data_IF_864611284042
#
_entry.id   IF_864611284042
#
_cell.length_a   1.000
_cell.length_b   1.000
_cell.length_c   1.000
_cell.angle_alpha   90.00
_cell.angle_beta   90.00
_cell.angle_gamma   90.00
#
_symmetry.space_group_name_H-M   'P 1'
#
loop_
_entity.id
_entity.type
_entity.pdbx_description
1 polymer ?
#
# COMPACT_ATOMS: atom_id res chain seq x y z
N UNK A 1 -2.27 -19.55 4.56
CA UNK A 1 -1.23 -19.59 3.44
C UNK A 1 -0.60 -17.89 3.08
N UNK A 2 0.63 -17.57 3.67
CA UNK A 2 0.96 -16.50 3.76
C UNK A 2 1.66 -16.00 2.68
N UNK A 3 2.00 -15.06 1.89
CA UNK A 3 2.47 -14.88 0.64
C UNK A 3 2.60 -13.34 0.73
N UNK A 4 4.15 -13.26 0.37
CA UNK A 4 5.19 -12.03 0.12
C UNK A 4 5.05 -11.98 -1.24
N UNK A 5 4.78 -10.56 -1.39
CA UNK A 5 5.02 -9.67 -2.55
C UNK A 5 6.05 -8.88 -2.90
N UNK A 6 6.91 -8.91 -3.67
CA UNK A 6 8.22 -7.53 -3.57
C UNK A 6 8.16 -6.90 -4.98
N UNK A 7 8.42 -5.28 -4.42
CA UNK A 7 8.63 -4.25 -5.48
C UNK A 7 9.61 -3.93 -6.09
N UNK A 8 9.47 -3.26 -7.15
CA UNK A 8 10.50 -3.03 -8.11
C UNK A 8 10.58 -1.39 -8.57
N UNK A 9 11.92 -0.64 -8.48
CA UNK A 9 10.76 0.79 -9.17
C UNK A 9 12.12 0.76 -10.47
N UNK A 10 11.64 1.72 -11.65
CA UNK A 10 12.13 2.17 -12.82
C UNK A 10 11.65 3.03 -13.47
N UNK A 11 12.05 4.37 -13.79
CA UNK A 11 11.57 5.38 -14.99
C UNK A 11 12.44 5.36 -16.52
N UNK A 12 11.27 5.78 -17.64
CA UNK A 12 11.91 5.48 -18.68
C UNK A 12 11.28 5.98 -19.57
N UNK A 13 11.52 5.77 -21.17
CA UNK A 13 11.49 6.31 -22.33
C UNK A 13 11.45 5.32 -23.64
N UNK A 14 10.64 5.13 -24.28
CA UNK A 14 10.41 4.03 -25.64
C UNK A 14 11.25 4.00 -26.53
N UNK A 15 11.36 2.92 -27.29
CA UNK A 15 10.31 2.63 -28.49
C UNK A 15 10.78 0.84 -28.45
N UNK A 16 9.31 0.11 -28.67
CA UNK A 16 9.34 -1.02 -30.01
C UNK A 16 9.94 -2.25 -29.41
N UNK A 17 9.69 -3.17 -30.18
CA UNK A 17 8.38 -3.54 -31.26
C UNK A 17 8.70 -5.04 -31.35
N UNK A 18 7.64 -6.17 -31.22
CA UNK A 18 7.14 -7.35 -32.07
C UNK A 18 8.14 -8.46 -32.01
N UNK A 19 7.88 -9.59 -32.41
CA UNK A 19 6.87 -10.74 -32.30
C UNK A 19 7.22 -11.97 -32.16
N UNK A 20 6.98 -13.28 -31.91
CA UNK A 20 5.24 -13.91 -31.69
C UNK A 20 5.69 -15.10 -31.32
N UNK A 21 4.33 -15.77 -30.26
CA UNK A 21 4.39 -17.24 -30.36
C UNK A 21 3.67 -17.59 -29.72
N UNK A 22 3.00 -18.71 -29.42
CA UNK A 22 1.55 -19.18 -29.09
C UNK A 22 1.12 -20.22 -28.18
N UNK A 23 0.17 -19.44 -27.18
CA UNK A 23 -0.64 -20.19 -26.44
C UNK A 23 -0.02 -21.04 -25.50
N UNK A 24 -0.35 -20.69 -23.85
CA UNK A 24 -0.68 -21.47 -22.50
C UNK A 24 -1.55 -20.27 -21.82
N UNK A 25 -2.55 -20.42 -21.31
CA UNK A 25 -3.35 -19.75 -20.69
C UNK A 25 -2.38 -19.36 -19.28
N UNK A 26 -2.00 -18.16 -18.92
CA UNK A 26 -1.34 -17.64 -17.43
C UNK A 26 -0.37 -16.57 -17.86
N UNK A 27 -0.53 -15.87 -18.91
CA UNK A 27 1.13 -14.88 -19.11
C UNK A 27 1.23 -14.02 -17.96
N UNK A 28 2.16 -14.00 -16.94
CA UNK A 28 2.58 -13.24 -16.29
C UNK A 28 3.61 -12.40 -17.22
N UNK A 29 2.95 -11.15 -17.72
CA UNK A 29 3.86 -9.88 -18.29
C UNK A 29 4.84 -9.27 -17.66
N UNK A 30 5.79 -9.66 -17.25
CA UNK A 30 7.02 -9.90 -17.06
C UNK A 30 7.68 -8.57 -18.27
N UNK A 31 7.46 -7.33 -17.95
CA UNK A 31 8.02 -6.65 -19.44
C UNK A 31 9.58 -6.26 -19.14
N UNK A 32 10.44 -7.77 -20.48
CA UNK A 32 11.90 -7.32 -19.95
C UNK A 32 12.46 -6.06 -20.90
N UNK A 33 13.12 -5.78 -19.96
CA UNK A 33 14.55 -5.06 -20.92
C UNK A 33 15.36 -4.70 -19.56
N UNK A 34 16.81 -4.90 -20.58
CA UNK A 34 18.12 -4.91 -19.97
C UNK A 34 18.34 -4.05 -19.46
N UNK A 35 18.91 -4.00 -18.20
CA UNK A 35 19.46 -3.42 -17.24
C UNK A 35 20.72 -4.04 -16.76
N UNK A 36 22.29 -3.66 -16.83
CA UNK A 36 23.25 -4.81 -15.79
C UNK A 36 22.88 -5.28 -14.74
N UNK A 37 22.56 -6.53 -14.49
CA UNK A 37 22.31 -6.59 -12.84
C UNK A 37 23.26 -6.36 -11.65
N UNK A 38 22.88 -5.32 -11.60
CA UNK A 38 23.83 -4.60 -10.10
C UNK A 38 23.79 -5.39 -9.36
N UNK A 39 25.37 -5.74 -9.15
CA UNK A 39 25.72 -6.53 -8.52
C UNK A 39 25.24 -6.63 -7.07
N UNK A 40 24.78 -7.59 -6.23
CA UNK A 40 24.29 -7.85 -4.89
C UNK A 40 24.81 -7.17 -3.93
N UNK A 41 25.14 -6.11 -3.35
CA UNK A 41 25.37 -5.32 -2.29
C UNK A 41 24.98 -6.70 -0.95
N UNK A 42 25.95 -7.25 -0.47
CA UNK A 42 26.12 -8.57 0.23
C UNK A 42 24.67 -8.42 1.00
N UNK A 43 23.88 -9.08 1.46
CA UNK A 43 22.17 -9.16 2.23
C UNK A 43 22.74 -9.23 3.65
N UNK A 44 23.87 -9.46 3.78
CA UNK A 44 24.22 -9.63 5.40
C UNK A 44 24.56 -8.15 5.69
N UNK A 45 24.82 -7.56 5.29
CA UNK A 45 24.76 -5.82 5.19
C UNK A 45 23.60 -5.09 5.61
N UNK A 46 22.31 -5.53 5.22
CA UNK A 46 21.33 -4.93 5.58
C UNK A 46 20.84 -4.80 6.90
N UNK A 47 21.10 -3.74 7.48
CA UNK A 47 20.53 -3.39 8.71
C UNK A 47 18.74 -3.52 9.18
N UNK A 48 18.88 -4.50 9.43
CA UNK A 48 17.40 -4.69 10.20
C UNK A 48 16.92 -3.31 11.19
N UNK A 49 15.45 -2.96 11.44
CA UNK A 49 15.25 -1.97 12.22
C UNK A 49 13.91 -2.28 12.44
N UNK A 50 13.40 -2.13 13.60
CA UNK A 50 12.17 -2.27 13.63
C UNK A 50 11.32 -0.61 14.11
N UNK A 51 10.36 -0.41 13.24
CA UNK A 51 9.51 0.83 12.95
C UNK A 51 10.26 1.69 12.02
N UNK A 52 9.66 2.72 11.78
CA UNK A 52 9.82 3.68 11.14
C UNK A 52 11.03 4.51 10.54
N UNK A 53 12.04 5.13 9.90
CA UNK A 53 13.00 5.85 9.61
C UNK A 53 12.85 7.06 10.78
N UNK A 54 14.24 6.98 11.18
CA UNK A 54 14.87 8.03 12.02
C UNK A 54 15.58 9.26 11.73
N UNK A 55 15.47 8.97 10.23
CA UNK A 55 16.67 9.96 9.54
C UNK A 55 16.19 10.02 7.68
N UNK A 56 15.85 10.76 7.07
CA UNK A 56 15.84 10.46 5.88
C UNK A 56 16.11 9.53 4.87
N UNK A 57 15.55 8.96 4.56
CA UNK A 57 15.85 7.82 3.36
C UNK A 57 15.00 7.49 2.20
N UNK A 58 15.37 7.21 1.16
CA UNK A 58 14.62 7.08 -0.07
C UNK A 58 14.42 5.39 0.05
N UNK A 59 13.25 4.88 -0.17
CA UNK A 59 12.68 3.59 -0.47
C UNK A 59 13.15 3.29 -1.60
N UNK A 60 13.91 2.11 -1.59
CA UNK A 60 14.29 1.19 -2.88
C UNK A 60 14.13 -0.11 -2.97
N UNK A 61 13.04 -0.66 -2.19
CA UNK A 61 11.99 -2.00 -2.00
C UNK A 61 10.83 -1.73 -1.11
N UNK A 62 10.07 -2.53 -1.35
CA UNK A 62 8.94 -2.96 -0.76
C UNK A 62 8.58 -4.65 -0.27
N UNK A 63 8.85 -4.88 0.21
CA UNK A 63 8.13 -6.26 0.93
C UNK A 63 6.73 -6.28 1.90
N UNK A 64 5.96 -6.96 1.74
CA UNK A 64 4.82 -7.13 2.65
C UNK A 64 4.85 -8.45 3.39
N UNK A 65 4.71 -9.74 4.27
CA UNK A 65 3.98 -10.62 4.66
C UNK A 65 2.62 -10.38 5.33
N UNK A 66 1.33 -10.48 4.47
CA UNK A 66 0.17 -10.46 5.20
C UNK A 66 -0.40 -11.61 5.82
N UNK A 67 -0.90 -11.86 6.93
CA UNK A 67 -1.70 -12.84 7.54
C UNK A 67 -2.97 -12.87 7.60
N UNK A 68 -3.47 -13.34 7.83
CA UNK A 68 -5.29 -13.59 7.63
C UNK A 68 -6.06 -12.84 8.74
N UNK A 69 -6.99 -11.49 8.35
CA UNK A 69 -7.44 -10.86 9.49
C UNK A 69 -8.03 -11.27 10.50
N UNK A 70 -8.44 -12.99 10.38
CA UNK A 70 -9.05 -13.85 11.46
C UNK A 70 -7.66 -14.12 12.30
N UNK A 71 -6.64 -14.48 11.92
CA UNK A 71 -5.32 -15.10 13.11
C UNK A 71 -4.64 -14.24 13.88
N UNK A 72 -3.78 -14.52 15.06
CA UNK A 72 -3.05 -13.28 15.15
C UNK A 72 -2.37 -13.20 14.99
N UNK A 73 -1.62 -11.92 14.74
CA UNK A 73 -0.65 -11.29 14.23
C UNK A 73 0.52 -11.27 14.98
N UNK A 74 1.50 -12.22 14.75
CA UNK A 74 2.57 -12.52 16.06
C UNK A 74 3.27 -10.98 16.36
N UNK A 75 3.59 -11.30 17.43
CA UNK A 75 4.23 -9.84 17.93
C UNK A 75 6.20 -9.83 17.37
N UNK A 76 6.30 -10.73 16.14
CA UNK A 76 7.72 -10.39 15.74
C UNK A 76 7.44 -10.98 14.14
N UNK A 77 8.52 -10.36 13.18
CA UNK A 77 8.14 -11.54 12.30
C UNK A 77 9.60 -12.77 12.31
N UNK A 78 8.26 -14.03 11.86
CA UNK A 78 9.56 -15.38 11.55
C UNK A 78 11.00 -14.85 10.86
N UNK A 79 12.02 -15.63 11.40
CA UNK A 79 13.65 -15.29 11.21
C UNK A 79 13.30 -15.49 9.45
N UNK A 80 13.50 -16.66 9.02
CA UNK A 80 13.31 -16.85 7.88
C UNK A 80 12.43 -15.70 6.90
N UNK A 81 11.19 -14.97 7.07
CA UNK A 81 10.85 -13.81 6.31
C UNK A 81 11.20 -13.22 6.56
N UNK A 82 11.72 -12.51 8.16
CA UNK A 82 13.02 -11.29 7.77
C UNK A 82 14.02 -11.73 6.57
N UNK A 83 15.07 -13.06 6.95
CA UNK A 83 15.76 -13.01 5.70
C UNK A 83 15.20 -13.51 4.57
N UNK A 84 14.61 -13.65 3.90
CA UNK A 84 13.80 -13.23 2.99
C UNK A 84 13.51 -11.67 2.19
N UNK A 85 12.83 -11.11 3.08
CA UNK A 85 12.62 -9.54 3.03
C UNK A 85 14.20 -8.96 3.03
N UNK A 86 15.32 -9.23 3.77
CA UNK A 86 16.17 -8.49 3.97
C UNK A 86 17.49 -9.10 2.44
N UNK A 87 17.22 -10.20 1.94
CA UNK A 87 17.72 -10.45 0.41
C UNK A 87 17.36 -9.79 -0.76
N UNK A 88 15.71 -9.45 -0.53
CA UNK A 88 14.58 -8.79 -1.65
C UNK A 88 15.67 -7.57 -1.41
N UNK A 89 15.77 -6.92 -0.31
CA UNK A 89 15.86 -5.36 -0.30
C UNK A 89 17.50 -5.33 -0.63
N UNK A 90 18.28 -5.61 -0.02
CA UNK A 90 19.60 -6.12 -0.75
C UNK A 90 20.10 -6.24 -1.99
N UNK A 91 19.39 -6.85 -2.89
CA UNK A 91 18.95 -7.12 -3.45
C UNK A 91 19.02 -5.54 -4.90
N UNK A 92 17.96 -4.70 -3.89
CA UNK A 92 17.86 -3.61 -4.43
C UNK A 92 18.95 -2.17 -3.96
N UNK A 93 19.98 -3.08 -3.49
CA UNK A 93 21.21 -1.97 -2.79
C UNK A 93 20.76 -0.88 -1.44
N UNK A 94 19.93 -1.56 -0.80
CA UNK A 94 19.31 -1.27 0.16
C UNK A 94 20.52 -1.29 1.36
N UNK A 95 20.45 -0.61 2.54
CA UNK A 95 21.71 -0.35 3.41
C UNK A 95 20.97 -0.89 4.41
N UNK A 96 19.62 -0.29 4.44
CA UNK A 96 18.52 -0.75 5.69
C UNK A 96 17.26 -1.31 5.63
N UNK A 97 16.80 -2.03 6.20
CA UNK A 97 15.08 -2.72 5.92
C UNK A 97 14.55 -2.43 7.53
N UNK A 98 13.54 -1.48 7.21
CA UNK A 98 12.69 -0.94 7.98
C UNK A 98 11.66 -1.76 8.29
N UNK A 99 11.19 -2.77 9.43
CA UNK A 99 10.13 -3.42 9.71
C UNK A 99 8.93 -2.71 10.68
N UNK A 100 8.11 -2.69 9.65
CA UNK A 100 6.69 -1.63 10.38
C UNK A 100 5.54 -2.89 10.56
N UNK A 101 5.14 -3.41 11.38
CA UNK A 101 3.56 -4.04 11.79
C UNK A 101 2.33 -3.24 12.06
N UNK A 102 1.35 -3.55 11.36
CA UNK A 102 0.32 -3.01 11.08
C UNK A 102 -0.77 -3.82 11.28
N UNK A 103 -1.32 -3.50 12.50
CA UNK A 103 -2.46 -4.39 13.14
C UNK A 103 -3.82 -3.73 13.60
N UNK A 104 -4.69 -3.85 12.79
CA UNK A 104 -5.96 -3.41 12.56
C UNK A 104 -7.15 -4.02 12.14
N UNK A 105 -8.00 -3.63 12.43
CA UNK A 105 -9.79 -4.61 12.03
C UNK A 105 -9.45 -4.95 10.73
N UNK A 106 -8.71 -4.07 9.91
CA UNK A 106 -9.06 -4.89 8.61
C UNK A 106 -7.98 -5.06 7.80
N UNK A 107 -6.52 -5.35 8.04
CA UNK A 107 -5.59 -5.78 7.63
C UNK A 107 -4.39 -6.02 9.02
N UNK A 108 -3.87 -7.34 8.57
CA UNK A 108 -2.68 -7.71 8.99
C UNK A 108 -1.61 -7.85 9.24
N UNK A 109 -0.54 -7.52 9.04
CA UNK A 109 0.53 -7.40 7.99
C UNK A 109 1.71 -7.03 8.78
N UNK A 110 3.23 -7.35 7.85
CA UNK A 110 4.70 -6.71 8.10
C UNK A 110 4.96 -6.20 7.17
N UNK A 111 5.12 -5.18 6.91
CA UNK A 111 6.27 -4.50 5.64
C UNK A 111 7.25 -4.22 6.02
N UNK A 112 7.87 -4.72 4.78
CA UNK A 112 9.50 -5.14 5.07
C UNK A 112 10.40 -3.60 4.12
N UNK A 113 10.48 -2.43 4.41
CA UNK A 113 10.97 -1.03 3.83
C UNK A 113 12.38 -1.08 3.39
N UNK A 114 12.47 -1.67 2.40
CA UNK A 114 14.12 -1.51 2.15
C UNK A 114 14.27 -0.55 1.73
N UNK A 115 15.58 0.58 2.42
CA UNK A 115 15.82 1.91 1.95
C UNK A 115 17.62 2.38 1.79
N UNK A 116 17.75 3.24 1.32
CA UNK A 116 19.46 4.04 1.28
C UNK A 116 19.06 5.57 2.09
N UNK A 117 20.25 5.95 2.79
CA UNK A 117 20.29 7.22 3.40
C UNK A 117 19.78 8.02 2.11
N UNK A 118 19.27 9.51 2.29
CA UNK A 118 18.99 10.53 1.13
C UNK A 118 18.82 11.13 1.89
N UNK A 119 20.14 12.23 2.54
CA UNK A 119 19.96 13.54 2.57
C UNK A 119 19.05 14.48 2.10
N UNK A 120 18.32 14.85 2.85
CA UNK A 120 16.90 15.99 2.05
C UNK A 120 16.50 15.20 1.44
N UNK A 121 15.77 13.96 1.38
CA UNK A 121 14.66 13.33 1.20
C UNK A 121 13.34 13.93 2.02
N UNK A 122 12.40 13.96 1.45
CA UNK A 122 11.29 14.89 2.61
C UNK A 122 10.29 13.45 2.77
N UNK A 123 9.65 13.22 4.33
CA UNK A 123 8.41 11.97 4.08
C UNK A 123 7.24 12.08 3.82
N UNK A 124 7.29 13.23 2.68
CA UNK A 124 5.67 13.10 1.83
C UNK A 124 5.63 12.33 1.06
N UNK A 125 5.07 11.26 1.17
CA UNK A 125 4.67 10.60 0.27
C UNK A 125 3.98 10.87 -1.23
N UNK A 126 4.53 10.77 -2.78
CA UNK A 126 3.54 11.40 -3.76
C UNK A 126 2.17 10.64 -3.39
N UNK A 127 1.60 11.73 -4.62
CA UNK A 127 -0.02 11.06 -4.40
C UNK A 127 -0.13 10.18 -5.38
N UNK A 128 -1.35 9.28 -4.65
CA UNK A 128 -1.66 8.57 -6.08
C UNK A 128 -2.00 9.23 -7.69
N UNK A 129 -1.98 8.85 -8.56
CA UNK A 129 -2.11 9.36 -9.80
C UNK A 129 -2.07 8.82 -10.82
N UNK A 130 -1.68 7.10 -11.00
CA UNK A 130 -1.93 6.03 -11.54
C UNK A 130 -3.42 5.54 -12.20
N UNK A 131 -3.30 4.96 -13.51
CA UNK A 131 -4.36 4.50 -14.56
C UNK A 131 -5.31 3.75 -13.35
N UNK A 132 -6.59 4.25 -13.78
CA UNK A 132 -7.90 3.47 -12.30
C UNK A 132 -8.02 3.87 -11.19
N UNK A 133 -6.94 4.94 -10.32
CA UNK A 133 -6.89 5.02 -8.64
C UNK A 133 -8.25 5.84 -8.94
N UNK A 134 -8.37 7.29 -10.05
CA UNK A 134 -9.53 7.85 -9.72
C UNK A 134 -10.89 7.33 -9.77
N UNK A 135 -11.03 6.18 -10.41
CA UNK A 135 -11.96 5.14 -10.35
C UNK A 135 -12.58 4.22 -9.12
N UNK A 136 -11.20 3.72 -9.09
CA UNK A 136 -11.75 3.49 -7.15
C UNK A 136 -11.50 4.13 -6.58
N UNK A 137 -11.14 5.35 -6.49
CA UNK A 137 -11.73 6.46 -5.65
C UNK A 137 -13.06 6.49 -5.39
N UNK A 138 -13.74 6.44 -6.50
CA UNK A 138 -15.66 6.84 -6.70
C UNK A 138 -15.81 5.64 -6.39
N UNK A 139 -15.27 4.20 -6.67
CA UNK A 139 -15.46 2.94 -6.11
C UNK A 139 -16.09 3.37 -4.42
N UNK A 140 -14.87 3.50 -3.48
CA UNK A 140 -14.44 3.46 -2.49
C UNK A 140 -16.03 4.35 -1.87
N UNK A 141 -15.65 5.64 -2.38
CA UNK A 141 -16.94 6.50 -2.12
C UNK A 141 -18.07 6.16 -2.72
N UNK A 142 -18.62 5.43 -3.29
CA UNK A 142 -19.84 5.02 -3.38
C UNK A 142 -20.24 3.93 -2.27
N UNK A 143 -19.43 3.06 -2.04
CA UNK A 143 -19.29 1.88 -1.32
C UNK A 143 -19.66 2.91 0.24
N UNK A 144 -19.09 3.90 0.47
CA UNK A 144 -19.35 4.65 1.80
C UNK A 144 -20.24 5.35 1.85
N UNK A 145 -21.02 6.05 0.55
CA UNK A 145 -22.52 6.53 0.98
C UNK A 145 -23.58 6.10 0.73
N UNK A 146 -23.37 4.10 0.57
CA UNK A 146 -24.44 3.63 0.40
C UNK A 146 -24.00 2.55 1.90
N UNK A 147 -23.07 2.63 2.73
CA UNK A 147 -23.10 2.20 4.22
C UNK A 147 -23.77 3.68 4.72
N UNK A 148 -23.31 5.15 4.38
CA UNK A 148 -23.55 5.93 5.26
C UNK A 148 -25.49 6.12 5.22
N UNK A 149 -26.02 6.09 4.00
CA UNK A 149 -27.32 6.00 3.82
C UNK A 149 -28.29 4.78 4.42
N UNK A 150 -27.80 3.21 4.35
CA UNK A 150 -28.43 2.59 5.44
C UNK A 150 -28.25 2.78 7.07
N UNK A 151 -26.97 3.32 7.80
CA UNK A 151 -27.01 4.10 8.72
C UNK A 151 -28.16 5.33 9.32
N UNK A 152 -28.53 6.63 8.03
CA UNK A 152 -29.20 6.98 8.27
C UNK A 152 -30.98 6.72 8.42
N UNK A 153 -31.48 5.45 7.81
CA UNK A 153 -32.66 4.44 7.91
C UNK A 153 -32.84 4.22 9.87
N UNK A 154 -31.73 3.85 10.18
CA UNK A 154 -31.66 3.80 11.63
C UNK A 154 -31.53 5.13 12.31
N UNK A 155 -31.17 6.16 11.68
CA UNK A 155 -30.67 7.48 12.33
C UNK A 155 -30.93 8.99 11.35
N UNK A 156 -31.97 8.97 11.32
CA UNK A 156 -32.72 9.66 10.11
C UNK A 156 -32.22 11.39 10.58
N UNK A 157 -31.77 12.00 11.57
CA UNK A 157 -31.05 12.69 11.55
C UNK A 157 -29.84 13.32 11.43
N UNK A 158 -29.25 11.57 11.09
CA UNK A 158 -27.62 11.83 10.76
C UNK A 158 -27.00 13.05 9.62
N UNK A 159 -26.58 13.53 9.40
CA UNK A 159 -25.64 14.29 8.49
C UNK A 159 -24.10 13.96 8.90
N UNK A 160 -23.20 13.39 7.85
CA UNK A 160 -22.04 12.97 7.93
C UNK A 160 -21.13 13.94 6.68
N UNK A 161 -19.84 14.48 6.85
CA UNK A 161 -18.64 14.10 6.46
C UNK A 161 -17.64 13.34 6.67
N UNK A 162 -17.49 12.85 5.89
CA UNK A 162 -15.67 11.94 6.30
C UNK A 162 -15.24 11.77 5.23
N UNK A 163 -13.12 12.40 5.35
CA UNK A 163 -12.54 12.04 4.61
C UNK A 163 -11.48 10.99 5.36
N UNK A 164 -11.22 10.34 4.15
CA UNK A 164 -10.46 9.60 4.76
C UNK A 164 -8.91 9.58 3.77
N UNK A 165 -7.55 9.89 4.65
CA UNK A 165 -6.02 10.13 3.79
C UNK A 165 -5.80 8.26 4.12
N UNK A 166 -5.65 7.84 3.35
CA UNK A 166 -4.76 6.51 2.72
C UNK A 166 -3.41 6.40 2.42
N UNK A 167 -2.80 5.38 2.50
CA UNK A 167 -1.90 4.80 1.66
C UNK A 167 -1.60 3.56 1.12
N UNK A 168 -1.34 3.43 0.02
CA UNK A 168 -1.65 2.21 -1.23
C UNK A 168 -0.27 1.38 -1.14
N UNK A 169 -0.11 0.65 -1.33
CA UNK A 169 1.24 -0.36 -1.65
C UNK A 169 1.35 -0.89 -2.86
N UNK A 170 2.43 -0.97 -3.50
CA UNK A 170 3.22 -1.26 -4.91
C UNK A 170 2.08 -2.64 -5.56
N UNK A 171 1.17 -2.74 -4.98
CA UNK A 171 0.28 -4.12 -5.48
C UNK A 171 -1.10 -3.50 -5.78
N UNK A 172 -1.00 -2.15 -5.04
CA UNK A 172 -2.71 -1.44 -5.07
C UNK A 172 -3.22 -1.79 -3.82
N UNK A 173 -2.94 -2.51 -2.97
CA UNK A 173 -3.49 -2.57 -1.46
C UNK A 173 -3.17 -1.54 -0.45
N UNK A 174 -4.19 -1.67 0.68
CA UNK A 174 -4.13 0.09 1.49
C UNK A 174 -3.26 -0.72 2.37
N UNK A 175 -1.93 0.13 2.64
CA UNK A 175 -1.20 -0.27 3.96
C UNK A 175 -1.36 0.32 5.25
N UNK A 176 -2.32 1.62 4.96
CA UNK A 176 -2.38 2.18 6.06
C UNK A 176 -3.87 3.02 5.82
N UNK A 177 -4.92 3.84 6.77
CA UNK A 177 -5.99 4.53 6.06
C UNK A 177 -6.20 5.27 7.55
N UNK A 178 -6.84 6.41 7.66
CA UNK A 178 -6.89 7.62 8.76
C UNK A 178 -7.91 8.42 8.37
N UNK A 179 -8.80 8.42 9.10
CA UNK A 179 -9.91 9.65 8.90
C UNK A 179 -9.73 11.11 9.55
N UNK A 180 -9.70 12.12 8.44
CA UNK A 180 -9.41 13.15 8.97
C UNK A 180 -9.60 14.17 10.10
N UNK A 181 -9.03 14.54 10.65
CA UNK A 181 -9.42 15.98 11.94
C UNK A 181 -10.23 16.64 11.06
N UNK A 182 -10.81 16.90 10.36
CA UNK A 182 -12.04 17.48 9.68
C UNK A 182 -13.26 16.89 9.42
N UNK A 183 -13.06 15.04 9.29
CA UNK A 183 -14.14 14.60 9.47
C UNK A 183 -14.83 14.56 11.05
N UNK A 184 -16.73 14.05 10.71
CA UNK A 184 -17.13 13.56 11.78
C UNK A 184 -16.62 12.79 12.23
N UNK A 185 -16.51 12.80 13.57
CA UNK A 185 -16.17 12.58 15.02
C UNK A 185 -17.34 11.00 15.29
N UNK A 186 -18.15 10.79 14.81
CA UNK A 186 -19.48 9.48 15.25
C UNK A 186 -18.35 8.23 14.68
N UNK A 187 -18.29 7.11 15.44
CA UNK A 187 -17.43 6.01 14.99
C UNK A 187 -18.16 5.32 13.37
N UNK A 188 -19.91 4.83 13.42
CA UNK A 188 -19.74 4.34 12.61
C UNK A 188 -19.97 4.71 10.92
N UNK A 189 -19.68 6.60 11.21
CA UNK A 189 -20.02 7.14 10.32
C UNK A 189 -17.77 6.85 9.38
N UNK A 190 -16.99 6.49 9.88
CA UNK A 190 -15.94 6.56 9.89
C UNK A 190 -15.55 5.11 9.30
N UNK A 191 -16.13 4.33 10.32
CA UNK A 191 -16.16 2.72 10.09
C UNK A 191 -16.23 2.97 8.50
N UNK A 192 -17.61 2.76 8.43
CA UNK A 192 -18.14 2.94 6.64
C UNK A 192 -17.18 3.35 5.62
N UNK A 193 -16.09 4.37 5.89
CA UNK A 193 -15.45 4.68 5.12
C UNK A 193 -14.17 4.47 4.91
N UNK A 194 -13.66 3.40 6.71
CA UNK A 194 -12.89 2.84 6.31
C UNK A 194 -12.47 1.47 5.77
N UNK A 195 -13.82 0.55 6.04
CA UNK A 195 -14.20 -0.71 5.87
C UNK A 195 -14.26 -0.29 3.65
N UNK A 196 -14.67 0.79 3.69
CA UNK A 196 -15.18 1.26 1.85
C UNK A 196 -13.44 1.39 1.20
N UNK A 197 -12.44 1.52 1.73
CA UNK A 197 -11.45 2.13 1.62
C UNK A 197 -10.38 0.60 1.62
N UNK A 198 -10.46 -0.26 2.48
CA UNK A 198 -9.49 -1.82 3.01
C UNK A 198 -10.16 -2.58 1.93
N UNK A 199 -11.04 -2.55 1.49
CA UNK A 199 -12.02 -3.11 1.02
C UNK A 199 -11.64 -2.94 -0.62
N UNK A 200 -11.03 -2.53 -1.18
CA UNK A 200 -10.75 -1.73 -2.66
C UNK A 200 -9.04 -2.16 -3.16
N UNK A 201 -8.77 -2.46 -3.75
CA UNK A 201 -7.88 -2.42 -4.69
C UNK A 201 -7.73 -1.20 -5.61
N UNK A 202 -6.63 -0.69 -5.11
CA UNK A 202 -6.63 0.82 -6.12
C UNK A 202 -5.44 0.82 -6.95
N UNK A 203 -4.86 -0.39 -7.38
CA UNK A 203 -4.29 -0.64 -8.64
C UNK A 203 -2.87 -0.50 -8.71
N UNK A 204 -1.82 -1.05 -9.31
CA UNK A 204 -0.28 -0.85 -8.74
C UNK A 204 0.02 0.54 -8.94
N UNK A 205 0.65 1.44 -8.22
CA UNK A 205 1.16 1.99 -8.52
C UNK A 205 2.60 2.69 -9.05
N UNK A 206 3.24 2.90 -9.91
CA UNK A 206 4.90 3.62 -10.56
C UNK A 206 5.58 3.52 -9.28
N UNK A 207 5.53 3.84 -8.25
CA UNK A 207 6.08 3.93 -7.09
C UNK A 207 5.86 3.19 -6.16
N UNK A 208 6.86 2.62 -4.71
CA UNK A 208 6.80 1.76 -4.05
C UNK A 208 5.57 2.08 -2.92
N UNK A 209 4.90 3.27 -2.72
CA UNK A 209 4.13 3.79 -1.92
C UNK A 209 3.90 4.97 -2.68
N UNK A 210 2.31 5.16 -2.57
CA UNK A 210 1.52 6.39 -2.89
C UNK A 210 0.32 6.67 -1.31
N UNK A 211 0.43 8.08 -1.51
CA UNK A 211 -1.22 8.38 -0.65
C UNK A 211 -2.24 9.33 -1.22
N UNK A 212 -3.31 8.54 -0.84
CA UNK A 212 -4.61 8.66 -1.91
C UNK A 212 -5.44 9.43 -0.79
N UNK A 213 -6.64 10.43 -1.28
CA UNK A 213 -7.37 10.97 -0.18
C UNK A 213 -8.70 10.20 -1.05
N UNK A 214 -9.74 10.41 -0.22
CA UNK A 214 -11.28 9.81 -0.56
C UNK A 214 -12.25 10.85 0.59
N UNK A 215 -13.52 11.42 -0.21
CA UNK A 215 -13.93 11.91 0.71
C UNK A 215 -15.35 11.95 0.66
N UNK A 216 -16.26 11.67 1.03
CA UNK A 216 -17.92 11.07 0.90
C UNK A 216 -18.71 12.02 1.87
N UNK A 217 -19.63 11.85 1.52
CA UNK A 217 -20.63 13.23 2.14
C UNK A 217 -22.07 12.41 2.13
N UNK A 218 -22.70 12.78 3.21
CA UNK A 218 -24.07 12.32 3.55
C UNK A 218 -25.03 13.97 4.04
N UNK A 219 -25.65 14.31 2.71
CA UNK A 219 -26.33 15.89 3.24
C UNK A 219 -27.75 15.38 3.61
N UNK A 220 -28.68 16.38 3.69
CA UNK A 220 -30.06 16.50 3.59
C UNK A 220 -30.91 15.16 2.71
N UNK A 221 -31.94 15.10 3.55
CA UNK A 221 -33.08 14.10 2.88
C UNK A 221 -33.76 14.80 1.58
N UNK A 222 -33.86 14.58 0.61
CA UNK A 222 -35.21 15.03 -0.16
C UNK A 222 -36.18 14.87 0.06
#
# INVERSE_FOLDING_TARGET
MNVIHNARVALGVGLGLAALGVAACGSVKTADRGGEAREAVDPVLVQVIDGSPTTPVELVSLSVWDVDVQDELPAALPEDIVTSMRAAAGSLGAKSLFIEREDNPYRRAFYGLGAVPAPGATDLLPACSHDGFAERVQDARAATERCLRRLREDRPALRAEVTVVFQVDAWGGVMRAAPSLASSRDGLVRDCALEAVFDQDFGEPAALRCQGEMTATLGDAP
#
